data_IF_561815601865
#
_entry.id   IF_561815601865
#
_cell.length_a   1.000
_cell.length_b   1.000
_cell.length_c   1.000
_cell.angle_alpha   90.00
_cell.angle_beta   90.00
_cell.angle_gamma   90.00
#
_symmetry.space_group_name_H-M   'P 1'
#
loop_
_entity.id
_entity.type
_entity.pdbx_description
1 polymer ?
#
# COMPACT_ATOMS: atom_id res chain seq x y z
N UNK A 1 4.57 -10.92 19.01
CA UNK A 1 3.44 -10.26 19.03
C UNK A 1 2.99 -8.72 18.49
N UNK A 2 3.34 -7.86 18.92
CA UNK A 2 3.36 -6.64 18.44
C UNK A 2 2.82 -6.31 16.63
N UNK A 3 3.16 -7.31 15.88
CA UNK A 3 2.83 -7.06 14.65
C UNK A 3 1.21 -7.74 14.09
N UNK A 4 0.97 -8.37 14.96
CA UNK A 4 -0.02 -9.03 15.03
C UNK A 4 -1.54 -7.96 15.16
N UNK A 5 -1.33 -7.07 16.32
CA UNK A 5 -1.43 -6.39 16.96
C UNK A 5 -2.31 -5.14 15.83
N UNK A 6 -0.95 -5.27 15.19
CA UNK A 6 -0.97 -3.68 13.76
C UNK A 6 -2.08 -4.43 12.39
N UNK A 7 -2.19 -5.63 12.41
CA UNK A 7 -2.96 -6.04 11.39
C UNK A 7 -4.50 -5.82 11.26
N UNK A 8 -5.61 -5.93 12.79
CA UNK A 8 -6.16 -5.64 12.52
C UNK A 8 -6.79 -4.24 12.14
N UNK A 9 -5.90 -2.97 12.68
CA UNK A 9 -6.26 -1.66 11.93
C UNK A 9 -6.21 -1.40 10.31
N UNK A 10 -4.93 -2.37 10.09
CA UNK A 10 -4.81 -2.33 8.97
C UNK A 10 -5.67 -2.68 7.59
N UNK A 11 -6.81 -3.67 8.17
CA UNK A 11 -7.61 -4.49 7.33
C UNK A 11 -8.85 -2.97 7.22
N UNK A 12 -9.10 -2.56 8.46
CA UNK A 12 -10.07 -1.76 8.93
C UNK A 12 -9.91 -0.83 7.55
N UNK A 13 -8.35 -0.21 7.83
CA UNK A 13 -8.43 1.15 6.94
C UNK A 13 -8.13 0.52 5.01
N UNK A 14 -7.55 -0.56 4.50
CA UNK A 14 -7.82 -1.18 3.57
C UNK A 14 -9.12 -1.47 2.77
N UNK A 15 -10.22 -1.45 3.88
CA UNK A 15 -11.97 -1.53 4.12
C UNK A 15 -12.06 0.16 3.74
N UNK A 16 -11.78 1.20 4.29
CA UNK A 16 -11.67 1.97 4.51
C UNK A 16 -11.60 3.11 3.26
N UNK A 17 -10.55 3.02 2.30
CA UNK A 17 -10.10 3.35 1.28
C UNK A 17 -10.58 2.58 0.19
N UNK A 18 -10.64 1.08 -0.31
CA UNK A 18 -11.90 0.65 -0.38
C UNK A 18 -13.32 1.32 -0.88
N UNK A 19 -14.12 1.76 0.17
CA UNK A 19 -14.93 2.27 0.25
C UNK A 19 -14.85 3.72 -0.50
N UNK A 20 -13.80 4.70 -0.19
CA UNK A 20 -13.55 5.79 -0.23
C UNK A 20 -13.38 5.77 -2.06
N UNK A 21 -12.64 5.14 -2.79
CA UNK A 21 -12.46 4.90 -3.98
C UNK A 21 -13.71 4.73 -4.55
N UNK A 22 -14.41 3.66 -4.28
CA UNK A 22 -15.33 3.37 -4.78
C UNK A 22 -16.43 4.55 -5.21
N UNK A 23 -17.34 5.27 -3.43
CA UNK A 23 -18.23 6.41 -3.46
C UNK A 23 -17.27 7.69 -4.55
N UNK A 24 -16.12 7.82 -5.16
CA UNK A 24 -15.48 8.87 -5.54
C UNK A 24 -15.26 8.48 -7.25
N UNK A 25 -15.74 6.86 -7.45
CA UNK A 25 -15.50 6.86 -8.68
C UNK A 25 -17.58 6.72 -9.26
N UNK A 26 -18.21 6.24 -8.49
CA UNK A 26 -19.47 6.72 -8.87
C UNK A 26 -20.30 7.99 -8.51
N UNK A 27 -19.68 8.95 -7.94
CA UNK A 27 -19.65 9.91 -8.17
C UNK A 27 -19.15 10.79 -9.26
N UNK A 28 -18.31 10.60 -9.80
CA UNK A 28 -17.41 10.86 -11.20
C UNK A 28 -18.35 10.61 -12.33
N UNK A 29 -18.84 9.34 -12.23
CA UNK A 29 -20.35 8.41 -13.21
C UNK A 29 -21.52 9.05 -13.64
N UNK A 30 -21.63 10.12 -12.22
CA UNK A 30 -22.66 10.92 -12.61
C UNK A 30 -22.54 12.09 -13.08
N UNK A 31 -21.14 12.80 -13.04
CA UNK A 31 -20.91 13.92 -13.57
C UNK A 31 -20.06 13.71 -15.17
N UNK A 32 -20.50 12.74 -15.71
CA UNK A 32 -19.65 12.28 -16.94
C UNK A 32 -20.52 12.90 -18.21
N UNK A 33 -21.27 14.02 -18.56
CA UNK A 33 -21.81 14.38 -19.38
C UNK A 33 -20.84 15.75 -19.63
N UNK A 34 -20.05 15.98 -18.97
CA UNK A 34 -18.45 17.43 -19.33
C UNK A 34 -17.28 16.45 -19.64
N UNK A 35 -17.15 15.32 -19.83
CA UNK A 35 -15.44 14.91 -19.59
C UNK A 35 -15.42 14.54 -21.62
N UNK A 36 -13.66 14.49 -21.69
CA UNK A 36 -13.28 14.47 -22.91
C UNK A 36 -13.62 12.96 -23.34
N UNK A 37 -13.58 12.08 -24.27
CA UNK A 37 -13.88 11.14 -24.66
C UNK A 37 -12.33 9.68 -24.38
N UNK A 38 -11.50 11.06 -24.28
CA UNK A 38 -10.05 9.88 -23.90
C UNK A 38 -10.15 9.19 -22.53
N UNK A 39 -10.66 9.61 -21.63
CA UNK A 39 -10.88 8.76 -20.27
C UNK A 39 -11.94 8.02 -20.07
N UNK A 40 -12.94 7.68 -20.84
CA UNK A 40 -13.99 6.60 -20.95
C UNK A 40 -12.85 5.12 -21.34
N UNK A 41 -11.96 5.35 -21.71
CA UNK A 41 -10.97 3.43 -22.02
C UNK A 41 -10.40 3.25 -20.53
N UNK A 42 -10.19 4.15 -20.02
CA UNK A 42 -9.58 3.66 -18.50
C UNK A 42 -10.56 4.14 -17.39
N UNK A 43 -12.11 4.44 -17.18
CA UNK A 43 -13.21 4.38 -16.09
C UNK A 43 -13.77 2.78 -16.46
N UNK A 44 -13.51 2.20 -17.34
CA UNK A 44 -13.94 0.75 -16.84
C UNK A 44 -12.74 -0.15 -16.08
N UNK A 45 -11.58 0.23 -16.32
CA UNK A 45 -10.86 -0.94 -15.66
C UNK A 45 -10.73 -0.02 -13.69
N UNK A 46 -11.09 0.77 -13.58
CA UNK A 46 -10.79 1.82 -11.85
C UNK A 46 -11.52 1.42 -11.32
N UNK A 47 -12.35 0.82 -11.31
CA UNK A 47 -13.50 -0.26 -10.45
C UNK A 47 -12.54 -1.80 -10.04
N UNK A 48 -12.29 -2.23 -11.22
CA UNK A 48 -11.19 -3.66 -10.88
C UNK A 48 -10.05 -3.41 -10.51
N UNK A 49 -9.63 -2.19 -10.91
CA UNK A 49 -8.02 -2.01 -10.28
C UNK A 49 -7.86 -1.61 -8.41
N UNK A 50 -9.32 -0.85 -7.85
CA UNK A 50 -9.84 -0.77 -6.75
C UNK A 50 -10.30 -2.03 -5.97
N UNK A 51 -10.77 -2.99 -6.68
CA UNK A 51 -11.14 -4.44 -5.52
C UNK A 51 -9.72 -5.00 -5.82
N UNK A 52 -8.83 -4.93 -7.07
CA UNK A 52 -7.11 -5.87 -6.90
C UNK A 52 -6.26 -5.01 -5.72
N UNK A 53 -6.59 -3.45 -5.48
CA UNK A 53 -5.48 -3.21 -4.35
C UNK A 53 -5.96 -3.66 -3.29
N UNK A 54 -7.36 -3.26 -2.68
CA UNK A 54 -8.34 -4.47 -1.92
C UNK A 54 -7.76 -5.58 -1.21
N UNK A 55 -7.27 -6.41 -2.42
CA UNK A 55 -6.68 -7.95 -2.65
C UNK A 55 -5.75 -7.90 -2.29
N UNK A 56 -4.77 -6.81 -2.47
CA UNK A 56 -3.23 -7.06 -2.53
C UNK A 56 -2.61 -6.52 -0.45
N UNK A 57 -4.24 -5.49 -0.42
CA UNK A 57 -3.85 -5.15 1.07
C UNK A 57 -3.81 -6.69 1.79
N UNK A 58 -5.37 -7.32 1.71
CA UNK A 58 -5.63 -8.53 2.50
C UNK A 58 -4.42 -9.69 2.59
N UNK A 59 -3.91 -10.01 1.33
CA UNK A 59 -2.97 -10.94 1.25
C UNK A 59 -1.86 -9.99 1.44
N UNK A 60 -0.96 -8.76 1.70
CA UNK A 60 -0.17 -8.55 2.46
C UNK A 60 -0.16 -8.29 4.35
N UNK A 61 -1.62 -8.30 4.07
CA UNK A 61 -1.84 -8.40 5.60
C UNK A 61 -1.97 -9.54 6.17
N UNK A 62 -2.04 -10.79 5.58
CA UNK A 62 -1.88 -12.48 6.03
C UNK A 62 -0.63 -13.05 5.72
N UNK A 63 0.10 -12.56 4.87
CA UNK A 63 1.85 -12.63 4.63
C UNK A 63 2.56 -11.91 5.90
N UNK A 64 2.04 -10.57 6.25
CA UNK A 64 2.50 -10.24 7.68
C UNK A 64 2.44 -10.83 8.93
N UNK A 65 0.90 -11.65 9.03
CA UNK A 65 0.72 -12.20 9.96
C UNK A 65 1.30 -13.85 9.91
N UNK A 66 1.92 -14.54 8.50
CA UNK A 66 2.51 -15.60 8.69
C UNK A 66 3.43 -15.27 9.03
N UNK A 67 4.58 -14.57 8.47
CA UNK A 67 5.87 -13.66 9.33
C UNK A 67 5.64 -13.76 10.44
N UNK A 68 4.96 -13.32 11.25
CA UNK A 68 4.81 -13.43 12.63
C UNK A 68 4.39 -14.79 13.61
N UNK A 69 3.89 -15.87 12.54
CA UNK A 69 3.74 -17.06 13.15
C UNK A 69 4.64 -17.88 12.98
N UNK A 70 5.89 -17.89 11.69
CA UNK A 70 6.40 -18.86 11.56
C UNK A 70 8.17 -18.22 11.53
N UNK A 71 8.63 -18.61 12.80
CA UNK A 71 10.29 -18.03 12.85
C UNK A 71 11.20 -18.81 11.50
N UNK A 72 12.16 -17.63 11.21
CA UNK A 72 13.23 -18.39 10.13
C UNK A 72 14.01 -19.05 10.57
N UNK A 73 13.90 -19.67 12.09
CA UNK A 73 14.82 -20.80 12.49
C UNK A 73 14.18 -21.80 12.23
N UNK A 74 12.80 -21.99 12.31
CA UNK A 74 12.09 -23.65 12.24
C UNK A 74 12.15 -23.67 10.70
N UNK A 75 11.45 -23.28 9.83
CA UNK A 75 11.24 -23.00 8.39
C UNK A 75 11.40 -22.29 7.39
N UNK A 76 12.71 -22.18 7.33
CA UNK A 76 13.11 -20.76 6.38
C UNK A 76 12.49 -20.48 4.95
N UNK A 77 12.35 -21.86 4.18
CA UNK A 77 11.64 -21.29 2.72
C UNK A 77 10.29 -21.05 3.26
N UNK A 78 9.30 -21.22 3.83
CA UNK A 78 7.98 -20.88 4.09
C UNK A 78 8.06 -19.43 4.81
N UNK A 79 9.40 -18.97 5.52
CA UNK A 79 9.29 -17.54 6.49
C UNK A 79 9.72 -17.07 4.91
N UNK A 80 10.54 -17.31 4.37
CA UNK A 80 10.93 -16.28 3.29
C UNK A 80 10.33 -16.57 1.96
N UNK A 81 8.79 -17.25 1.63
CA UNK A 81 7.79 -17.39 0.38
C UNK A 81 6.76 -15.69 1.71
N UNK A 82 6.58 -16.50 2.14
CA UNK A 82 5.65 -14.88 3.54
C UNK A 82 6.68 -13.79 3.00
N UNK A 83 7.72 -13.56 3.35
CA UNK A 83 8.19 -12.27 3.11
C UNK A 83 7.92 -11.86 1.85
N UNK A 84 8.64 -12.18 0.73
CA UNK A 84 8.49 -12.24 -0.19
C UNK A 84 6.94 -11.77 -1.02
N UNK A 85 5.90 -12.42 -0.54
CA UNK A 85 4.56 -11.95 -0.78
C UNK A 85 4.18 -10.70 -0.19
N UNK A 86 4.72 -10.51 1.00
CA UNK A 86 4.21 -9.74 2.00
C UNK A 86 5.44 -7.88 1.15
N UNK A 87 6.39 -8.13 0.86
CA UNK A 87 7.04 -7.21 -0.13
C UNK A 87 6.69 -6.64 -1.62
N UNK A 88 6.14 -8.00 -1.67
CA UNK A 88 5.74 -7.82 -3.38
C UNK A 88 4.27 -7.01 -3.53
N UNK A 89 3.45 -7.47 -2.91
CA UNK A 89 2.22 -7.53 -2.60
C UNK A 89 1.87 -5.54 -2.06
N UNK A 90 2.69 -5.78 -0.87
CA UNK A 90 2.88 -3.93 -0.44
C UNK A 90 3.03 -3.28 -1.27
N UNK A 91 4.43 -3.33 -2.11
CA UNK A 91 5.08 -2.50 -3.21
C UNK A 91 3.97 -2.03 -4.14
N UNK A 92 3.32 -3.17 -5.15
CA UNK A 92 2.58 -3.36 -5.83
C UNK A 92 1.16 -2.38 -5.24
N UNK A 93 0.89 -2.57 -4.18
CA UNK A 93 -0.41 -1.47 -3.68
C UNK A 93 -0.18 -0.17 -3.89
N UNK A 94 1.41 -0.01 -2.67
CA UNK A 94 1.67 1.27 -2.41
C UNK A 94 2.40 2.32 -4.39
N UNK A 95 2.36 1.76 -5.21
CA UNK A 95 2.43 2.14 -6.32
C UNK A 95 1.44 2.42 -7.01
N UNK A 96 0.24 1.32 -7.00
CA UNK A 96 -1.22 1.32 -7.35
C UNK A 96 -1.52 2.38 -7.02
N UNK A 97 -1.87 2.45 -5.54
CA UNK A 97 -2.31 3.31 -5.25
C UNK A 97 -1.84 4.79 -5.09
N UNK A 98 -0.81 4.95 -5.13
CA UNK A 98 0.02 6.57 -5.44
C UNK A 98 0.06 7.22 -7.02
N UNK A 99 0.44 6.17 -7.64
CA UNK A 99 0.71 6.59 -9.02
C UNK A 99 -0.34 6.39 -10.02
N UNK A 100 -1.89 5.27 -10.06
CA UNK A 100 -2.86 5.30 -10.41
C UNK A 100 -4.00 5.43 -10.04
N UNK A 101 -4.61 4.77 -8.35
CA UNK A 101 -5.90 5.22 -8.38
C UNK A 101 -6.02 6.61 -7.38
N UNK A 102 -5.33 7.39 -7.11
CA UNK A 102 -5.25 8.62 -6.62
C UNK A 102 -5.48 9.32 -8.10
N UNK A 103 -4.58 9.07 -9.05
CA UNK A 103 -4.59 10.43 -10.13
C UNK A 103 -5.91 10.26 -11.00
N UNK A 104 -6.13 8.91 -10.97
CA UNK A 104 -7.57 8.77 -11.55
C UNK A 104 -8.81 8.64 -11.29
N UNK A 105 -8.94 8.97 -9.67
CA UNK A 105 -10.09 8.71 -8.91
C UNK A 105 -10.37 10.58 -8.97
N UNK A 106 -9.81 11.24 -9.73
CA UNK A 106 -10.20 13.01 -9.46
C UNK A 106 -9.60 13.34 -8.38
N UNK A 107 -8.95 12.58 -6.93
CA UNK A 107 -8.66 12.81 -6.11
C UNK A 107 -8.03 14.15 -5.86
N UNK A 108 -8.73 15.00 -5.24
CA UNK A 108 -8.26 16.44 -4.75
C UNK A 108 -8.17 16.75 -3.17
N UNK A 109 -7.34 16.69 -2.82
CA UNK A 109 -6.73 16.90 -1.63
C UNK A 109 -7.67 18.11 -0.93
N UNK A 110 -8.51 17.99 -0.21
CA UNK A 110 -9.38 19.04 0.95
C UNK A 110 -8.73 19.78 1.97
N UNK A 111 -7.61 19.58 2.32
CA UNK A 111 -7.29 19.99 3.29
C UNK A 111 -5.81 19.75 3.44
N UNK A 112 -5.31 21.19 3.87
CA UNK A 112 -3.30 21.38 3.63
C UNK A 112 -2.76 20.15 3.93
N UNK A 113 -3.56 19.03 5.33
CA UNK A 113 -3.03 17.60 5.95
C UNK A 113 -3.16 16.88 4.87
N UNK A 114 -3.72 16.61 4.35
CA UNK A 114 -4.32 15.98 3.07
C UNK A 114 -3.18 15.75 2.11
N UNK A 115 -2.82 17.08 1.72
CA UNK A 115 -1.66 17.31 0.33
C UNK A 115 -0.63 16.91 1.46
N UNK A 116 -0.48 17.30 2.51
CA UNK A 116 1.14 16.78 3.07
C UNK A 116 1.06 15.43 2.97
N UNK A 117 -0.25 14.33 3.44
CA UNK A 117 0.00 13.10 3.78
C UNK A 117 0.53 12.54 2.39
N UNK A 118 -0.05 13.03 1.12
CA UNK A 118 0.09 12.66 -0.19
C UNK A 118 1.56 12.67 -0.73
N UNK A 119 2.27 13.90 -0.28
CA UNK A 119 3.63 13.98 -0.40
C UNK A 119 4.48 13.57 0.24
N UNK A 120 4.36 13.23 1.32
CA UNK A 120 5.15 12.10 2.18
C UNK A 120 4.83 10.42 1.65
N UNK A 121 3.11 10.41 1.38
CA UNK A 121 3.13 8.80 1.14
C UNK A 121 4.36 8.58 -0.83
N UNK A 122 3.89 9.38 -0.94
CA UNK A 122 4.64 9.55 -2.73
C UNK A 122 6.25 9.40 -2.32
N UNK A 123 6.61 10.38 -1.06
CA UNK A 123 8.13 10.08 -1.15
C UNK A 123 8.71 8.50 -0.44
N UNK A 124 7.90 8.53 0.82
CA UNK A 124 7.98 6.76 0.92
C UNK A 124 8.22 5.58 -0.27
N UNK A 125 6.65 5.63 -0.62
CA UNK A 125 7.15 4.62 -2.05
C UNK A 125 8.29 5.15 -2.83
N UNK A 126 8.68 6.09 -3.25
CA UNK A 126 9.97 6.24 -4.16
C UNK A 126 11.72 6.00 -3.13
N UNK A 127 11.42 6.00 -1.86
CA UNK A 127 12.31 5.49 -1.30
C UNK A 127 12.04 3.73 -1.19
N UNK A 128 11.29 2.93 -1.03
CA UNK A 128 10.83 1.94 -0.76
C UNK A 128 11.22 1.44 -1.82
N UNK A 129 10.70 1.81 -3.41
CA UNK A 129 11.11 1.66 -4.83
C UNK A 129 12.86 1.23 -4.77
N UNK A 130 13.47 2.89 -4.72
CA UNK A 130 14.89 2.69 -3.96
C UNK A 130 15.31 1.76 -3.75
N UNK A 131 15.07 1.34 -2.25
CA UNK A 131 15.76 0.60 -1.83
C UNK A 131 15.73 -0.89 -1.98
N UNK A 132 14.17 -1.42 -2.48
CA UNK A 132 14.13 -2.25 -3.46
C UNK A 132 15.05 -2.93 -4.28
N UNK A 133 15.81 -2.00 -5.25
CA UNK A 133 16.44 -1.80 -6.27
C UNK A 133 18.11 -2.15 -5.54
N UNK A 134 18.29 -1.41 -4.53
CA UNK A 134 19.68 -1.64 -3.98
C UNK A 134 19.55 -3.04 -3.05
N UNK A 135 18.32 -3.44 -2.28
CA UNK A 135 18.28 -4.96 -1.89
C UNK A 135 18.56 -5.85 -3.15
N UNK A 136 17.68 -5.97 -4.00
CA UNK A 136 17.69 -6.85 -4.65
C UNK A 136 19.20 -6.91 -5.58
N UNK A 137 20.44 -5.65 -5.85
CA UNK A 137 21.59 -5.52 -6.36
C UNK A 137 22.64 -6.13 -5.29
N UNK A 138 22.25 -6.06 -4.16
CA UNK A 138 23.07 -6.66 -2.74
C UNK A 138 23.02 -7.78 -2.60
N UNK A 139 21.33 -8.70 -2.73
CA UNK A 139 21.12 -10.01 -2.83
C UNK A 139 22.05 -10.56 -4.22
N UNK A 140 21.95 -9.99 -5.03
CA UNK A 140 22.78 -11.09 -6.53
C UNK A 140 24.07 -10.70 -6.14
N UNK A 141 25.01 -9.69 -5.71
CA UNK A 141 25.99 -9.80 -5.50
C UNK A 141 27.04 -10.72 -4.54
N UNK A 142 25.80 -10.96 -3.61
CA UNK A 142 26.23 -11.66 -2.18
C UNK A 142 26.57 -13.28 -3.10
N UNK A 143 25.16 -13.52 -3.68
CA UNK A 143 25.74 -14.91 -4.29
C UNK A 143 26.24 -15.36 -5.08
N UNK A 144 26.54 -14.23 -6.05
CA UNK A 144 27.42 -14.49 -7.12
C UNK A 144 29.00 -14.55 -6.85
N UNK A 145 29.32 -13.39 -5.98
CA UNK A 145 30.73 -12.97 -5.64
C UNK A 145 32.07 -13.65 -3.85
N UNK A 146 30.53 -14.03 -3.07
CA UNK A 146 30.37 -14.35 -1.55
C UNK A 146 31.34 -13.53 -0.65
N UNK A 147 31.02 -12.21 -1.02
CA UNK A 147 31.82 -10.88 -0.30
C UNK A 147 31.32 -11.01 0.74
N UNK A 148 32.25 -10.41 2.20
CA UNK A 148 31.79 -9.91 3.43
C UNK A 148 31.25 -9.26 3.16
N UNK A 149 30.23 -9.00 4.68
CA UNK A 149 28.84 -7.98 4.94
C UNK A 149 28.18 -7.29 3.54
N UNK A 150 28.01 -8.12 2.33
CA UNK A 150 27.34 -7.31 1.57
C UNK A 150 25.93 -7.89 1.41
N UNK A 151 25.74 -9.05 2.26
CA UNK A 151 24.32 -9.59 3.01
C UNK A 151 23.75 -8.77 4.24
N UNK A 152 24.42 -8.02 4.80
CA UNK A 152 24.35 -7.30 5.71
C UNK A 152 23.83 -5.73 5.02
N UNK A 153 24.15 -5.25 3.86
CA UNK A 153 23.37 -4.44 3.11
C UNK A 153 22.33 -4.83 2.74
N UNK A 154 22.24 -5.88 2.23
CA UNK A 154 20.71 -6.69 1.93
C UNK A 154 19.85 -5.98 3.24
N UNK A 155 19.86 -7.14 4.50
CA UNK A 155 19.18 -6.83 5.38
C UNK A 155 18.67 -5.35 5.79
N UNK A 156 19.59 -4.53 5.38
CA UNK A 156 19.46 -2.86 5.93
C UNK A 156 18.31 -2.17 5.21
N UNK A 157 18.57 -2.73 3.55
CA UNK A 157 17.55 -2.04 2.48
C UNK A 157 16.14 -3.02 3.14
N UNK A 158 15.83 -4.21 3.88
CA UNK A 158 14.91 -4.78 4.06
C UNK A 158 14.08 -3.86 4.90
N UNK A 159 14.98 -3.30 6.19
CA UNK A 159 14.37 -3.14 7.10
C UNK A 159 14.28 -1.23 6.52
N UNK A 160 14.72 -0.88 5.69
CA UNK A 160 14.16 0.40 5.32
C UNK A 160 12.52 0.93 4.20
N UNK A 161 12.71 -0.76 3.67
CA UNK A 161 11.35 -0.93 2.93
C UNK A 161 9.90 -1.18 3.57
N UNK A 162 10.24 -2.18 5.33
CA UNK A 162 9.70 -1.96 6.21
C UNK A 162 9.32 -1.06 6.74
N UNK A 163 10.02 -0.38 7.11
CA UNK A 163 9.73 1.12 7.41
C UNK A 163 8.74 2.25 6.73
N UNK A 164 9.52 2.21 5.56
CA UNK A 164 8.55 2.99 4.49
C UNK A 164 7.33 2.26 4.33
N UNK A 165 7.37 1.08 4.65
CA UNK A 165 5.79 0.28 4.61
C UNK A 165 4.49 0.75 6.21
N UNK A 166 5.78 0.75 7.05
CA UNK A 166 5.09 0.88 8.40
C UNK A 166 4.39 2.91 8.38
N UNK A 167 5.35 3.42 7.56
CA UNK A 167 5.24 5.03 7.62
C UNK A 167 3.83 5.20 6.62
N UNK A 168 3.78 4.44 5.66
CA UNK A 168 2.70 4.69 4.66
C UNK A 168 1.73 4.07 4.82
N UNK A 169 1.23 3.32 5.29
CA UNK A 169 0.37 3.19 6.35
C UNK A 169 -0.37 3.93 7.17
N UNK A 170 0.64 4.59 8.23
CA UNK A 170 0.98 5.03 8.99
C UNK A 170 0.00 6.56 8.92
N UNK A 171 0.62 7.14 7.46
CA UNK A 171 -0.77 8.50 7.33
C UNK A 171 -1.99 8.50 6.63
N UNK A 172 -2.82 7.48 7.06
CA UNK A 172 -4.08 7.36 7.19
C UNK A 172 -4.87 7.90 7.78
N UNK A 173 -4.16 8.56 9.29
CA UNK A 173 -4.23 9.12 10.41
C UNK A 173 -4.53 10.67 9.96
N UNK A 174 -4.04 11.24 8.85
CA UNK A 174 -4.23 12.26 8.41
C UNK A 174 -4.91 12.53 6.94
N UNK A 175 -5.09 11.43 6.81
CA UNK A 175 -6.05 11.33 5.52
C UNK A 175 -7.37 11.50 5.58
N UNK A 176 -7.54 10.90 6.70
CA UNK A 176 -8.83 10.57 7.30
C UNK A 176 -9.48 11.74 8.92
N UNK A 177 -7.90 12.91 8.87
CA UNK A 177 -7.92 14.02 10.43
C UNK A 177 -9.76 14.38 10.40
N UNK A 178 -10.10 15.12 8.99
CA UNK A 178 -11.21 15.84 8.75
C UNK A 178 -12.66 15.10 8.88
N UNK A 179 -12.56 13.68 8.32
CA UNK A 179 -13.31 12.72 8.31
C UNK A 179 -13.83 12.62 9.55
N UNK A 180 -15.32 12.20 9.88
CA UNK A 180 -16.44 12.10 10.36
C UNK A 180 -16.64 10.31 10.38
N UNK A 181 -15.94 9.38 11.22
CA UNK A 181 -16.91 7.93 10.69
C UNK A 181 -18.21 7.72 11.37
N UNK A 182 -19.06 7.50 10.23
CA UNK A 182 -20.23 7.21 11.22
C UNK A 182 -20.51 6.01 10.83
N UNK A 183 -20.83 4.85 11.67
CA UNK A 183 -20.79 3.92 11.59
C UNK A 183 -22.40 3.47 11.50
N UNK A 184 -22.94 3.66 10.43
CA UNK A 184 -24.90 3.02 9.89
C UNK A 184 -24.32 1.63 9.53
N UNK A 185 -25.63 0.88 9.34
CA UNK A 185 -25.60 -0.90 8.53
C UNK A 185 -25.26 0.15 6.90
N UNK A 186 -25.11 0.65 6.24
CA UNK A 186 -24.96 0.71 4.91
C UNK A 186 -24.53 2.04 4.57
N UNK A 187 -24.19 3.03 5.42
CA UNK A 187 -23.34 4.12 5.26
C UNK A 187 -22.19 4.80 6.01
N UNK A 188 -20.48 4.42 5.53
CA UNK A 188 -19.92 5.37 6.04
C UNK A 188 -19.55 6.33 5.02
N UNK A 189 -20.70 7.95 5.29
CA UNK A 189 -20.62 8.77 4.95
C UNK A 189 -19.24 9.64 5.42
N UNK A 190 -18.07 9.94 4.42
CA UNK A 190 -17.36 10.65 4.44
C UNK A 190 -17.82 12.06 4.14
N UNK A 191 -17.82 13.07 5.32
CA UNK A 191 -18.78 14.41 5.21
C UNK A 191 -17.08 15.22 5.52
#
# INVERSE_FOLDING_TARGET
MCIALQSTPRLLFARMYYRYFKVHIADEGLTVDTFPQDRLSLGSATPRLVSLNFGLNIVENLSLLGLSFVPSSDVFELHEAFFITFMGTSMISMVLTMFYLYPHCGFQARSGDERRAIGYKKQLVKTSLGAAVLALYFYWRHNEYCEPYVYSFFGLFEYVIVLCNIGYHGMVSLDFADSSVRTGPDQILLK
#
